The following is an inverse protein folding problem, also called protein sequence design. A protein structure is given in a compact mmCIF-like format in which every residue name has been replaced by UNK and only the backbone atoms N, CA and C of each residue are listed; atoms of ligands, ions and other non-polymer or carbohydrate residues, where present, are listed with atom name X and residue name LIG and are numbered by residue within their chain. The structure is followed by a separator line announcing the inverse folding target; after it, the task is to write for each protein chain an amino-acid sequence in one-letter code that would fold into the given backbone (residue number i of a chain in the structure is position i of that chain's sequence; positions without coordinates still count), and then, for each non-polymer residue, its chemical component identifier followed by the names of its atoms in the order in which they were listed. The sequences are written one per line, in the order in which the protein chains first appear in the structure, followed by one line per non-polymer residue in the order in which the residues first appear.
data_IF_114734806388
#
_entry.id   IF_114734806388
#
_cell.length_a   1.000
_cell.length_b   1.000
_cell.length_c   1.000
_cell.angle_alpha   90.00
_cell.angle_beta   90.00
_cell.angle_gamma   90.00
#
_symmetry.space_group_name_H-M   'P 1'
#
loop_
_entity.id
_entity.type
_entity.pdbx_description
1 polymer ?
#
# COMPACT_ATOMS: atom_id res chain seq x y z
N UNK A 1 15.21 -25.14 -25.48
CA UNK A 1 14.18 -24.30 -24.53
C UNK A 1 13.18 -25.56 -23.89
N UNK A 2 13.41 -24.98 -22.20
CA UNK A 2 12.57 -26.24 -21.53
C UNK A 2 11.26 -26.21 -22.08
N UNK A 3 10.65 -27.28 -21.85
CA UNK A 3 9.15 -27.35 -21.84
C UNK A 3 7.90 -27.29 -21.14
N UNK A 4 7.11 -26.92 -21.51
CA UNK A 4 6.16 -25.58 -21.00
C UNK A 4 5.92 -26.24 -19.38
N UNK A 5 5.54 -27.78 -19.75
CA UNK A 5 5.36 -28.52 -18.01
C UNK A 5 6.43 -28.63 -17.57
N UNK A 6 7.51 -28.37 -17.82
CA UNK A 6 8.92 -28.44 -16.74
C UNK A 6 8.90 -26.60 -16.23
N UNK A 7 8.56 -25.68 -16.72
CA UNK A 7 8.21 -24.51 -16.52
C UNK A 7 7.61 -23.91 -15.84
N UNK A 8 5.80 -24.65 -15.74
CA UNK A 8 4.78 -24.68 -15.01
C UNK A 8 5.10 -25.48 -14.04
N UNK A 9 5.92 -26.61 -13.66
CA UNK A 9 5.82 -27.45 -12.58
C UNK A 9 7.50 -26.48 -11.55
N UNK A 10 7.96 -25.46 -12.27
CA UNK A 10 8.90 -25.07 -11.39
C UNK A 10 8.30 -23.88 -10.63
N UNK A 11 7.34 -23.25 -11.41
CA UNK A 11 6.45 -22.14 -10.79
C UNK A 11 5.85 -22.76 -9.77
N UNK A 12 5.06 -23.54 -10.20
CA UNK A 12 4.06 -23.97 -8.50
C UNK A 12 4.93 -24.47 -7.59
N UNK A 13 6.66 -24.89 -7.76
CA UNK A 13 7.46 -25.18 -6.31
C UNK A 13 7.82 -24.16 -5.88
N UNK A 14 8.02 -23.07 -6.97
CA UNK A 14 8.37 -21.61 -6.30
C UNK A 14 6.92 -21.26 -5.32
N UNK A 15 6.00 -21.44 -5.98
CA UNK A 15 4.74 -20.61 -5.34
C UNK A 15 4.68 -21.69 -3.83
N UNK A 16 4.53 -23.18 -3.76
CA UNK A 16 4.69 -23.83 -2.72
C UNK A 16 5.78 -23.12 -1.59
N UNK A 17 7.33 -22.66 -2.11
CA UNK A 17 8.43 -22.45 -1.52
C UNK A 17 7.59 -21.30 -0.89
N UNK A 18 7.39 -20.51 -1.89
CA UNK A 18 7.14 -18.80 -0.96
C UNK A 18 5.81 -18.97 0.14
N UNK A 19 4.99 -19.87 -0.49
CA UNK A 19 3.91 -20.14 0.89
C UNK A 19 4.23 -20.72 2.28
N UNK A 20 5.60 -21.31 2.31
CA UNK A 20 6.03 -21.68 2.64
C UNK A 20 6.92 -20.55 3.98
N UNK A 21 7.30 -19.89 3.20
CA UNK A 21 8.42 -18.98 3.69
C UNK A 21 7.51 -17.90 4.85
N UNK A 22 6.42 -17.63 3.76
CA UNK A 22 5.75 -16.31 4.37
C UNK A 22 4.40 -16.87 5.52
N UNK A 23 4.63 -18.46 5.46
CA UNK A 23 3.57 -18.76 6.95
C UNK A 23 4.62 -19.16 8.05
N UNK A 24 5.53 -19.67 8.01
CA UNK A 24 6.94 -19.46 8.76
C UNK A 24 7.57 -18.07 9.40
N UNK A 25 7.22 -17.16 8.53
CA UNK A 25 7.58 -15.78 8.88
C UNK A 25 6.70 -15.26 9.56
N UNK A 26 5.37 -15.59 9.32
CA UNK A 26 3.91 -14.93 9.90
C UNK A 26 3.56 -15.49 11.24
N UNK A 27 4.10 -16.39 11.47
CA UNK A 27 3.99 -17.16 12.86
C UNK A 27 4.97 -17.44 13.46
N UNK A 28 6.02 -16.35 13.36
CA UNK A 28 7.02 -16.33 13.89
C UNK A 28 6.56 -15.03 15.10
N UNK A 29 6.59 -15.30 16.32
CA UNK A 29 6.39 -14.29 17.12
C UNK A 29 7.26 -12.63 17.44
N UNK A 30 8.30 -12.89 16.81
CA UNK A 30 9.45 -12.20 16.92
C UNK A 30 9.42 -10.84 15.61
N UNK A 31 8.54 -11.53 14.58
CA UNK A 31 8.88 -10.67 13.12
C UNK A 31 6.79 -10.26 13.12
N UNK A 32 7.02 -9.31 12.31
CA UNK A 32 5.68 -8.56 11.82
C UNK A 32 5.86 -8.39 9.92
N UNK A 33 4.92 -8.21 9.77
CA UNK A 33 4.34 -8.12 8.41
C UNK A 33 2.89 -7.92 8.49
N UNK A 34 2.84 -6.81 7.23
CA UNK A 34 1.64 -6.07 6.63
C UNK A 34 1.01 -6.80 5.37
N UNK A 35 -0.08 -6.27 4.77
CA UNK A 35 -0.56 -7.11 3.53
C UNK A 35 -1.20 -5.98 3.17
N UNK A 36 -0.59 -5.62 1.56
CA UNK A 36 -1.42 -4.56 0.70
C UNK A 36 -1.58 -5.43 -0.26
N UNK A 37 -3.57 -4.80 -0.60
CA UNK A 37 -4.14 -6.00 -1.49
C UNK A 37 -5.01 -4.67 -2.40
N UNK A 38 -5.37 -5.83 -3.98
CA UNK A 38 -5.75 -4.10 -4.53
C UNK A 38 -6.57 -5.16 -5.48
N UNK A 39 -8.06 -4.68 -6.10
CA UNK A 39 -8.76 -5.66 -6.87
C UNK A 39 -7.65 -5.71 -8.60
N UNK A 40 -7.64 -7.29 -9.26
CA UNK A 40 -7.85 -7.20 -10.38
C UNK A 40 -9.05 -7.20 -11.41
N UNK A 41 -8.51 -6.46 -12.24
CA UNK A 41 -10.03 -6.82 -13.36
C UNK A 41 -8.78 -7.15 -14.77
N UNK A 42 -9.06 -8.34 -15.06
CA UNK A 42 -8.99 -9.18 -16.48
C UNK A 42 -9.42 -8.63 -17.53
N UNK A 43 -9.32 -8.16 -18.05
CA UNK A 43 -10.72 -8.22 -19.79
C UNK A 43 -10.21 -9.39 -20.73
N UNK A 44 -11.11 -10.44 -20.46
CA UNK A 44 -11.04 -11.58 -21.95
C UNK A 44 -11.68 -10.96 -22.60
N UNK A 45 -10.69 -10.15 -23.91
CA UNK A 45 -11.67 -9.66 -24.79
C UNK A 45 -11.93 -10.75 -26.10
N UNK A 46 -13.19 -11.26 -26.20
CA UNK A 46 -13.46 -12.12 -27.94
C UNK A 46 -12.46 -11.57 -28.91
N UNK A 47 -11.71 -12.43 -29.22
CA UNK A 47 -10.65 -12.34 -30.69
C UNK A 47 -10.90 -13.11 -31.36
N UNK A 48 -11.72 -14.46 -30.83
CA UNK A 48 -12.19 -15.69 -31.87
C UNK A 48 -14.14 -15.61 -31.58
N UNK A 49 -14.65 -15.18 -32.55
CA UNK A 49 -16.09 -15.66 -32.60
C UNK A 49 -16.68 -17.47 -32.33
N UNK A 50 -15.59 -17.77 -32.47
CA UNK A 50 -15.80 -19.33 -32.05
C UNK A 50 -15.60 -20.09 -30.27
N UNK A 51 -14.51 -19.21 -30.02
CA UNK A 51 -14.56 -19.24 -28.23
C UNK A 51 -15.23 -18.34 -27.42
N UNK A 52 -16.01 -17.44 -27.82
CA UNK A 52 -16.74 -16.81 -26.74
C UNK A 52 -17.63 -15.91 -27.81
N UNK A 53 -18.88 -15.22 -26.76
CA UNK A 53 -19.66 -14.51 -27.49
C UNK A 53 -19.66 -13.00 -27.46
N UNK A 54 -18.70 -12.74 -26.21
CA UNK A 54 -18.76 -11.52 -25.20
C UNK A 54 -17.65 -11.40 -24.72
N UNK A 55 -17.28 -10.16 -24.53
CA UNK A 55 -15.81 -10.04 -23.57
C UNK A 55 -16.21 -10.14 -22.57
N UNK A 56 -15.83 -10.45 -21.26
CA UNK A 56 -16.02 -11.22 -20.28
C UNK A 56 -15.01 -10.19 -19.36
N UNK A 57 -15.24 -9.67 -18.33
CA UNK A 57 -14.65 -9.03 -17.26
C UNK A 57 -14.40 -10.11 -15.95
N UNK A 58 -12.66 -10.73 -15.91
CA UNK A 58 -12.37 -11.61 -14.72
C UNK A 58 -11.97 -10.25 -13.36
N UNK A 59 -12.72 -10.53 -12.47
CA UNK A 59 -12.45 -9.86 -11.36
C UNK A 59 -12.61 -10.95 -10.20
N UNK A 60 -11.12 -10.74 -9.46
CA UNK A 60 -10.77 -11.12 -8.17
C UNK A 60 -10.07 -10.25 -7.28
N UNK A 61 -9.09 -10.56 -6.31
CA UNK A 61 -8.11 -9.86 -5.67
C UNK A 61 -7.02 -10.48 -5.50
N UNK A 62 -5.87 -9.03 -5.50
CA UNK A 62 -4.22 -10.10 -5.43
C UNK A 62 -4.43 -9.34 -3.96
N UNK A 63 -2.62 -9.99 -3.22
CA UNK A 63 -2.25 -9.54 -1.78
C UNK A 63 -1.08 -9.94 -2.37
N UNK A 64 0.08 -8.75 -1.59
CA UNK A 64 1.02 -8.94 -1.04
C UNK A 64 1.42 -8.66 0.24
N UNK A 65 2.05 -10.10 1.00
CA UNK A 65 2.42 -10.11 2.40
C UNK A 65 3.94 -9.10 2.20
N UNK A 66 4.22 -8.26 3.09
CA UNK A 66 5.54 -7.67 2.86
C UNK A 66 6.50 -7.13 4.84
N UNK A 67 7.43 -7.89 4.34
CA UNK A 67 7.70 -8.23 6.05
C UNK A 67 8.20 -6.62 6.47
N UNK A 68 7.99 -6.07 7.82
CA UNK A 68 8.22 -4.83 8.28
C UNK A 68 9.65 -5.34 9.23
N UNK A 69 11.19 -5.24 8.74
CA UNK A 69 12.07 -5.00 9.76
C UNK A 69 12.21 -4.12 10.58
N UNK A 70 13.17 -4.26 12.22
CA UNK A 70 13.62 -3.53 12.94
C UNK A 70 12.18 -2.84 13.48
N UNK A 71 10.97 -3.62 13.81
CA UNK A 71 9.81 -3.01 14.57
C UNK A 71 9.51 -3.01 15.76
N UNK A 72 9.37 -2.19 16.22
CA UNK A 72 8.64 -2.40 18.08
C UNK A 72 7.68 -3.52 18.00
N UNK A 73 7.51 -4.73 18.15
CA UNK A 73 6.49 -5.25 17.90
C UNK A 73 5.10 -4.47 18.97
N UNK A 74 5.64 -3.94 19.90
CA UNK A 74 4.01 -3.53 20.84
C UNK A 74 3.31 -1.98 20.36
N UNK A 75 3.78 -1.62 18.98
CA UNK A 75 2.92 -0.68 18.71
C UNK A 75 2.10 -1.30 17.98
N UNK A 76 1.90 -2.85 17.52
CA UNK A 76 1.08 -3.34 17.15
C UNK A 76 0.19 -4.13 18.27
N UNK A 77 0.07 -3.73 19.50
CA UNK A 77 -0.36 -4.55 20.30
C UNK A 77 -2.02 -4.00 20.39
N UNK A 78 -3.00 -5.27 20.54
CA UNK A 78 -4.40 -4.76 19.93
C UNK A 78 -4.71 -4.40 21.91
N UNK A 79 -4.12 -4.54 23.02
CA UNK A 79 -4.58 -4.48 24.11
C UNK A 79 -4.08 -2.44 24.53
N UNK A 80 -3.15 -2.31 23.76
CA UNK A 80 -2.59 -0.88 24.05
C UNK A 80 -3.54 0.09 23.04
N UNK A 81 -4.07 -0.68 22.09
CA UNK A 81 -5.13 0.41 21.35
C UNK A 81 -6.55 0.30 21.75
N UNK A 82 -7.30 -0.76 22.01
CA UNK A 82 -8.49 -0.56 23.26
C UNK A 82 -8.26 0.33 24.59
N UNK A 83 -7.03 -0.13 24.83
CA UNK A 83 -6.34 0.76 26.15
C UNK A 83 -7.14 2.47 25.99
N UNK A 84 -6.31 2.61 24.46
CA UNK A 84 -6.40 4.23 23.86
C UNK A 84 -7.54 4.84 23.45
N UNK A 85 -8.20 3.53 22.89
CA UNK A 85 -9.72 3.57 22.41
C UNK A 85 -10.56 4.34 23.62
N UNK A 86 -10.60 3.61 24.35
CA UNK A 86 -11.30 3.95 25.68
C UNK A 86 -10.85 5.34 26.25
N UNK A 87 -9.33 5.68 26.44
CA UNK A 87 -9.28 7.23 26.77
C UNK A 87 -10.12 8.24 26.10
N UNK A 88 -10.59 7.99 25.00
CA UNK A 88 -11.51 8.85 24.62
C UNK A 88 -11.13 10.06 24.25
N UNK A 89 -9.71 10.11 23.55
CA UNK A 89 -9.18 11.86 23.32
C UNK A 89 -9.73 11.88 22.07
N UNK A 90 -10.46 11.39 21.20
CA UNK A 90 -10.40 11.23 19.48
C UNK A 90 -11.90 12.50 19.60
N UNK A 91 -12.51 12.42 20.77
CA UNK A 91 -13.47 13.06 20.95
C UNK A 91 -13.21 15.01 21.38
N UNK A 92 -12.01 15.55 22.10
CA UNK A 92 -11.31 16.55 22.08
C UNK A 92 -10.34 16.96 21.09
N UNK A 93 -10.53 16.04 19.69
CA UNK A 93 -9.31 16.29 18.56
C UNK A 93 -9.68 17.33 18.07
N UNK A 94 -9.04 18.51 17.87
CA UNK A 94 -9.10 19.44 17.21
C UNK A 94 -8.46 20.01 15.69
N UNK A 95 -8.82 20.93 14.33
CA UNK A 95 -8.41 20.99 12.99
C UNK A 95 -6.80 21.37 13.77
N UNK A 96 -6.54 22.54 14.40
CA UNK A 96 -5.39 23.16 14.84
C UNK A 96 -4.39 22.09 15.35
N UNK A 97 -5.01 20.79 16.33
CA UNK A 97 -4.39 19.94 16.94
C UNK A 97 -3.54 18.88 15.81
N UNK A 98 -4.64 18.47 14.22
CA UNK A 98 -3.96 17.77 13.58
C UNK A 98 -3.33 18.23 12.32
N UNK A 99 -3.40 19.91 12.34
CA UNK A 99 -2.69 20.34 11.55
C UNK A 99 -1.61 20.88 12.26
N UNK A 100 -0.78 20.79 13.99
CA UNK A 100 0.28 20.97 14.62
C UNK A 100 0.64 19.88 14.62
N UNK A 101 0.24 18.34 14.36
CA UNK A 101 0.98 17.13 14.19
C UNK A 101 1.74 17.23 12.68
N UNK A 102 1.23 17.92 11.80
CA UNK A 102 2.23 18.07 10.48
C UNK A 102 3.72 19.07 11.11
N UNK A 103 4.80 18.66 10.84
CA UNK A 103 5.78 19.48 10.28
C UNK A 103 6.45 19.90 9.12
N UNK A 104 5.27 20.76 9.43
CA UNK A 104 5.68 21.93 8.20
C UNK A 104 7.20 22.23 7.54
N UNK A 105 7.56 22.71 9.03
CA UNK A 105 9.22 23.19 8.85
C UNK A 105 9.73 21.82 8.55
N UNK A 106 9.85 20.73 8.63
CA UNK A 106 10.59 19.98 7.99
C UNK A 106 10.00 19.34 6.58
N UNK A 107 8.69 19.60 6.56
CA UNK A 107 8.05 19.53 5.29
C UNK A 107 8.65 20.48 3.95
N UNK A 108 8.97 21.57 4.34
CA UNK A 108 9.26 22.78 3.69
C UNK A 108 10.46 22.38 3.22
N UNK A 109 11.62 22.07 4.26
CA UNK A 109 12.97 21.62 4.36
C UNK A 109 13.11 20.65 3.30
N UNK A 110 12.75 19.65 3.51
CA UNK A 110 11.96 18.29 2.33
C UNK A 110 12.30 18.79 1.31
N UNK A 111 11.22 20.05 0.99
CA UNK A 111 10.60 20.03 -0.36
C UNK A 111 12.00 21.06 -1.05
N UNK A 112 12.16 21.92 -0.40
CA UNK A 112 12.99 22.52 -1.18
C UNK A 112 14.48 21.77 -1.60
N UNK A 113 14.81 21.09 -0.45
CA UNK A 113 15.98 19.98 -0.70
C UNK A 113 15.57 19.09 -1.85
N UNK A 114 14.84 18.36 -2.23
CA UNK A 114 14.08 17.97 -3.71
C UNK A 114 14.34 18.93 -4.72
N UNK A 115 13.66 20.37 -4.99
CA UNK A 115 14.14 20.95 -5.74
C UNK A 115 15.35 21.13 -6.29
N UNK A 116 16.16 21.73 -5.33
CA UNK A 116 17.52 21.86 -5.34
C UNK A 116 18.37 20.45 -5.85
N UNK A 117 17.97 19.22 -5.42
CA UNK A 117 18.54 18.38 -5.72
C UNK A 117 18.11 18.18 -7.49
N UNK A 118 16.97 18.05 -7.93
CA UNK A 118 16.71 17.96 -9.39
C UNK A 118 17.64 19.19 -10.08
N UNK A 119 17.78 20.19 -9.58
CA UNK A 119 18.38 21.54 -10.31
C UNK A 119 19.97 20.93 -10.25
N UNK A 120 20.35 20.25 -9.12
CA UNK A 120 22.05 20.23 -9.29
C UNK A 120 21.93 18.69 -10.03
N UNK A 121 20.77 17.82 -10.48
CA UNK A 121 20.90 16.88 -11.04
C UNK A 121 21.26 17.24 -12.68
N UNK A 122 20.40 18.07 -12.78
CA UNK A 122 19.54 18.79 -14.36
C UNK A 122 20.40 20.17 -15.20
N UNK A 123 20.95 20.97 -13.99
CA UNK A 123 22.12 22.22 -14.78
C UNK A 123 22.86 21.91 -14.24
N UNK A 124 24.00 21.83 -15.22
CA UNK A 124 25.32 21.58 -15.42
C UNK A 124 26.20 22.82 -13.97
N UNK A 125 25.86 23.88 -14.32
CA UNK A 125 26.38 24.97 -13.68
C UNK A 125 26.29 24.38 -11.99
N UNK A 126 24.86 24.12 -11.64
CA UNK A 126 24.96 23.72 -10.53
C UNK A 126 25.52 22.67 -9.87
N UNK A 127 26.55 21.67 -10.84
CA UNK A 127 26.79 20.38 -9.92
C UNK A 127 27.43 20.35 -8.89
N UNK A 128 28.21 21.71 -8.75
CA UNK A 128 29.21 21.40 -7.85
C UNK A 128 28.63 21.61 -5.94
N UNK A 129 27.61 21.90 -6.16
CA UNK A 129 26.59 21.86 -5.26
C UNK A 129 25.57 20.44 -4.36
N UNK A 130 26.17 19.29 -5.25
CA UNK A 130 25.89 17.57 -5.27
C UNK A 130 25.77 17.30 -3.61
N UNK A 131 26.95 17.37 -3.88
CA UNK A 131 27.80 17.09 -2.03
C UNK A 131 27.09 17.85 -0.95
N UNK A 132 26.97 19.24 -1.05
CA UNK A 132 26.60 19.83 -0.54
C UNK A 132 24.94 19.20 0.16
N UNK A 133 24.10 20.25 -0.78
CA UNK A 133 23.16 19.10 -0.60
C UNK A 133 22.53 17.80 -0.19
N UNK A 134 22.98 16.47 -0.98
CA UNK A 134 23.62 15.43 0.05
C UNK A 134 23.73 15.56 1.28
N UNK A 135 24.69 16.24 1.81
CA UNK A 135 24.71 16.66 3.17
C UNK A 135 23.40 16.94 4.13
N UNK A 136 22.70 17.88 3.43
CA UNK A 136 22.29 18.41 3.85
C UNK A 136 20.32 17.43 3.89
N UNK A 137 20.79 16.11 2.78
CA UNK A 137 19.77 15.13 3.29
C UNK A 137 20.02 14.58 4.12
N UNK A 138 21.20 14.13 4.55
CA UNK A 138 21.61 13.02 5.50
C UNK A 138 21.54 14.03 7.44
N UNK A 139 21.32 15.46 7.33
CA UNK A 139 21.25 16.29 8.41
C UNK A 139 20.31 16.78 8.70
N UNK A 140 19.93 18.17 8.42
CA UNK A 140 18.89 18.66 7.89
C UNK A 140 17.17 18.09 7.75
N UNK A 141 17.52 17.37 6.31
CA UNK A 141 16.52 16.54 5.86
C UNK A 141 16.15 14.96 6.59
N UNK A 142 16.81 14.56 7.76
CA UNK A 142 17.13 13.52 8.30
C UNK A 142 16.23 13.37 9.30
N UNK A 143 15.09 13.13 9.43
CA UNK A 143 13.74 12.21 10.20
C UNK A 143 13.18 11.40 10.24
N UNK A 144 13.41 10.28 11.31
CA UNK A 144 12.77 8.58 10.87
C UNK A 144 13.21 8.02 10.07
N UNK A 145 14.56 8.01 9.86
CA UNK A 145 15.09 7.46 8.72
C UNK A 145 15.09 6.21 8.80
N UNK A 146 14.09 5.45 7.53
CA UNK A 146 14.23 4.11 7.73
C UNK A 146 15.65 2.97 6.85
N UNK A 147 16.08 2.47 7.53
CA UNK A 147 17.15 1.54 6.79
C UNK A 147 17.08 1.67 5.30
N UNK A 148 18.24 1.17 4.76
CA UNK A 148 18.38 1.79 3.35
C UNK A 148 18.21 -0.34 2.45
N UNK A 149 17.31 -0.54 2.75
CA UNK A 149 16.82 -2.08 2.30
C UNK A 149 15.77 -2.25 1.45
N UNK A 150 15.75 -3.19 0.53
CA UNK A 150 14.53 -3.33 -0.04
C UNK A 150 13.63 -4.62 0.81
N UNK A 151 12.38 -4.03 0.56
CA UNK A 151 11.37 -4.22 1.61
C UNK A 151 11.14 -6.14 1.42
N UNK A 152 11.50 -6.85 1.69
CA UNK A 152 11.16 -8.40 1.27
C UNK A 152 9.73 -8.35 1.30
N UNK A 153 9.24 -8.35 -0.12
CA UNK A 153 7.99 -8.83 -0.54
C UNK A 153 7.74 -10.02 -1.10
N UNK A 154 6.07 -10.71 -0.85
CA UNK A 154 5.67 -12.14 -0.83
C UNK A 154 4.36 -11.82 -1.43
N UNK A 155 4.16 -12.48 -2.46
CA UNK A 155 2.93 -12.72 -3.27
C UNK A 155 2.28 -13.57 -2.84
N UNK A 156 0.68 -13.02 -2.58
CA UNK A 156 0.28 -13.93 -2.06
C UNK A 156 -0.90 -14.54 -2.95
N UNK A 157 -1.33 -16.20 -2.84
CA UNK A 157 -2.48 -16.62 -3.86
C UNK A 157 -3.50 -15.36 -3.95
N UNK A 158 -3.93 -15.64 -5.10
CA UNK A 158 -5.26 -14.50 -5.53
C UNK A 158 -6.16 -15.47 -5.48
N UNK A 159 -7.53 -14.65 -5.22
CA UNK A 159 -8.88 -15.66 -5.00
C UNK A 159 -9.78 -14.60 -6.11
N UNK A 160 -10.85 -15.14 -6.87
CA UNK A 160 -11.64 -14.86 -7.40
C UNK A 160 -13.14 -14.14 -6.57
N UNK A 161 -12.52 -12.94 -5.87
CA UNK A 161 -13.29 -12.19 -4.92
C UNK A 161 -13.89 -10.79 -5.63
N UNK A 162 -14.56 -10.21 -4.89
CA UNK A 162 -14.86 -9.47 -5.34
C UNK A 162 -15.14 -8.28 -4.13
N UNK A 163 -13.99 -7.45 -4.15
CA UNK A 163 -13.05 -6.42 -2.71
C UNK A 163 -14.74 -5.76 -2.43
N UNK A 164 -15.73 -5.23 -3.51
CA UNK A 164 -16.87 -4.60 -3.17
C UNK A 164 -17.67 -5.00 -2.69
N UNK A 165 -18.08 -6.79 -2.57
CA UNK A 165 -18.73 -7.61 -1.90
C UNK A 165 -18.27 -7.72 -0.48
N UNK A 166 -18.82 -7.56 0.73
CA UNK A 166 -18.55 -7.61 1.96
C UNK A 166 -17.96 -8.68 2.45
N UNK A 167 -19.15 -9.37 2.17
CA UNK A 167 -19.04 -11.17 2.52
C UNK A 167 -18.04 -11.86 1.60
N UNK A 168 -17.83 -11.33 0.19
CA UNK A 168 -16.63 -12.22 -0.21
C UNK A 168 -15.20 -11.19 0.07
N UNK A 169 -15.11 -9.94 0.37
CA UNK A 169 -13.72 -9.61 0.96
C UNK A 169 -13.42 -9.85 2.03
N UNK A 170 -14.43 -10.23 3.48
CA UNK A 170 -14.45 -11.19 4.07
C UNK A 170 -13.91 -12.45 3.94
N UNK A 171 -14.09 -13.63 3.17
CA UNK A 171 -13.51 -14.50 2.76
C UNK A 171 -12.08 -14.27 1.61
N UNK A 172 -12.21 -13.74 1.56
CA UNK A 172 -10.72 -12.75 0.77
C UNK A 172 -9.69 -12.67 2.27
N UNK A 173 -10.10 -12.01 2.97
CA UNK A 173 -9.01 -11.60 4.16
C UNK A 173 -8.97 -12.78 4.82
N UNK A 174 -9.97 -13.71 5.37
CA UNK A 174 -9.29 -15.20 5.95
C UNK A 174 -8.32 -15.70 5.23
N UNK A 175 -8.28 -16.05 3.63
CA UNK A 175 -7.76 -16.35 2.85
C UNK A 175 -6.30 -16.05 3.00
N UNK A 176 -6.07 -14.50 2.66
CA UNK A 176 -4.82 -13.71 2.86
C UNK A 176 -4.34 -14.68 4.50
N UNK A 177 -5.10 -14.37 5.25
CA UNK A 177 -4.28 -14.64 7.09
C UNK A 177 -4.22 -16.03 6.86
N UNK A 178 -4.79 -16.67 6.38
CA UNK A 178 -4.40 -18.05 6.56
C UNK A 178 -3.02 -18.56 5.70
N UNK A 179 -2.92 -17.60 4.56
CA UNK A 179 -1.71 -18.38 3.78
C UNK A 179 -0.65 -17.49 4.80
N UNK A 180 -0.64 -16.92 5.49
CA UNK A 180 0.46 -16.18 6.51
C UNK A 180 0.60 -16.87 7.70
N UNK A 181 -0.64 -17.77 7.60
CA UNK A 181 -0.28 -18.71 9.36
C UNK A 181 -0.96 -17.90 10.12
N UNK A 182 -1.91 -17.14 10.26
CA UNK A 182 -2.95 -16.48 11.13
C UNK A 182 -4.25 -17.28 10.43
N UNK A 183 -4.94 -17.81 11.86
CA UNK A 183 -6.27 -18.60 11.84
C UNK A 183 -7.13 -18.35 13.33
N UNK A 184 -8.09 -18.75 12.75
CA UNK A 184 -9.21 -18.55 13.87
C UNK A 184 -9.07 -18.65 15.27
N UNK A 185 -8.26 -20.33 15.04
CA UNK A 185 -7.70 -20.73 16.42
C UNK A 185 -6.18 -20.31 16.68
N UNK A 186 -5.42 -20.09 15.52
CA UNK A 186 -4.09 -19.94 16.04
C UNK A 186 -3.44 -18.57 15.40
N UNK A 187 -3.36 -17.67 16.29
CA UNK A 187 -3.29 -16.58 15.65
C UNK A 187 -2.60 -15.17 16.23
N UNK A 188 -1.77 -14.30 16.44
CA UNK A 188 -0.76 -13.39 17.21
C UNK A 188 -2.14 -12.46 17.55
N UNK A 189 -1.89 -12.03 18.91
CA UNK A 189 -3.00 -10.33 19.50
C UNK A 189 -2.31 -9.34 18.85
N UNK A 190 -1.94 -9.40 17.65
CA UNK A 190 -1.45 -8.18 17.20
C UNK A 190 -1.71 -8.02 15.78
N UNK A 191 -2.13 -6.32 16.10
CA UNK A 191 -2.52 -5.78 14.61
C UNK A 191 -1.49 -5.76 13.16
N UNK A 192 -2.58 -6.10 12.71
CA UNK A 192 -1.84 -6.24 10.95
C UNK A 192 -2.50 -5.38 9.90
N UNK A 193 -1.72 -4.76 9.22
CA UNK A 193 -1.83 -3.45 9.16
C UNK A 193 -2.58 -4.22 7.37
N UNK A 194 -3.56 -3.64 7.16
CA UNK A 194 -4.31 -3.96 5.69
C UNK A 194 -4.18 -2.33 4.81
N UNK A 195 -3.47 -2.51 3.33
CA UNK A 195 -3.31 -1.30 3.00
C UNK A 195 -4.13 -1.68 1.45
N UNK A 196 -4.99 -0.64 1.02
CA UNK A 196 -5.78 -0.53 0.35
C UNK A 196 -6.06 1.07 -0.06
N UNK A 197 -7.09 0.80 -1.86
CA UNK A 197 -7.46 2.14 -2.09
C UNK A 197 -8.80 2.68 -1.14
N UNK A 198 -9.00 3.93 -1.46
CA UNK A 198 -10.15 4.19 -0.40
C UNK A 198 -11.61 3.73 -0.67
N UNK A 199 -12.04 2.48 -1.41
CA UNK A 199 -13.07 1.49 -1.37
C UNK A 199 -12.42 0.58 -0.50
N UNK A 200 -11.34 -0.07 -0.51
CA UNK A 200 -11.13 -1.02 0.25
C UNK A 200 -11.08 -0.52 1.63
N UNK A 201 -10.31 0.13 1.72
CA UNK A 201 -10.14 1.11 3.16
C UNK A 201 -11.40 1.36 4.09
N UNK A 202 -12.70 1.81 3.32
CA UNK A 202 -14.13 1.67 3.55
C UNK A 202 -15.05 0.97 4.04
N UNK A 203 -14.57 -0.35 2.91
CA UNK A 203 -15.45 -1.54 3.12
C UNK A 203 -15.07 -2.27 4.06
N UNK A 204 -13.41 -2.38 4.17
CA UNK A 204 -12.72 -2.69 5.67
C UNK A 204 -13.22 -2.70 7.29
N UNK A 205 -13.56 -0.82 7.20
CA UNK A 205 -14.22 -0.63 8.28
C UNK A 205 -15.82 -0.74 8.64
N UNK A 206 -16.30 -0.81 7.31
CA UNK A 206 -17.71 -1.55 7.82
C UNK A 206 -17.99 -2.89 8.00
N UNK A 207 -16.98 -3.88 7.30
CA UNK A 207 -16.79 -5.42 8.10
C UNK A 207 -16.13 -5.44 9.04
N UNK A 208 -15.80 -4.06 9.80
CA UNK A 208 -15.37 -4.56 11.35
C UNK A 208 -16.43 -4.07 12.02
N UNK A 209 -17.35 -3.24 11.89
CA UNK A 209 -18.63 -2.28 12.13
C UNK A 209 -19.47 -4.20 12.08
N UNK A 210 -19.79 -4.59 11.09
CA UNK A 210 -20.99 -5.95 11.12
C UNK A 210 -20.69 -6.90 11.43
N UNK A 211 -19.20 -7.22 12.26
CA UNK A 211 -18.09 -8.32 12.60
C UNK A 211 -18.01 -8.08 14.18
N UNK A 212 -18.19 -6.52 14.80
CA UNK A 212 -18.40 -6.51 16.07
C UNK A 212 -18.44 -7.12 17.08
N UNK A 213 -19.82 -7.89 17.16
CA UNK A 213 -20.20 -8.70 18.08
C UNK A 213 -19.60 -10.48 17.96
N UNK A 214 -18.93 -10.65 17.04
CA UNK A 214 -18.26 -11.72 17.58
C UNK A 214 -17.52 -12.27 18.08
N UNK A 215 -17.42 -13.68 18.66
CA UNK A 215 -16.84 -13.84 19.96
C UNK A 215 -15.18 -13.86 20.00
N UNK A 216 -14.52 -13.69 19.27
CA UNK A 216 -12.71 -13.81 19.35
C UNK A 216 -12.37 -12.74 18.45
N UNK A 217 -11.42 -12.35 18.63
CA UNK A 217 -10.84 -11.25 18.18
C UNK A 217 -10.19 -11.25 16.20
N UNK A 218 -10.08 -12.48 16.11
CA UNK A 218 -10.03 -12.92 14.20
C UNK A 218 -11.60 -12.69 13.97
N UNK A 219 -12.45 -13.63 14.45
CA UNK A 219 -14.01 -13.06 13.67
C UNK A 219 -14.23 -11.89 14.06
N UNK A 220 -13.96 -10.67 14.79
CA UNK A 220 -14.23 -9.64 15.02
C UNK A 220 -13.66 -8.67 13.98
N UNK A 221 -12.28 -9.29 13.74
CA UNK A 221 -11.93 -8.38 12.54
C UNK A 221 -10.97 -7.35 13.22
N UNK A 222 -10.69 -7.69 14.41
CA UNK A 222 -10.09 -6.98 15.53
C UNK A 222 -8.83 -6.66 15.17
N UNK A 223 -7.87 -7.91 14.82
CA UNK A 223 -6.81 -7.97 14.51
C UNK A 223 -6.43 -7.46 13.36
N UNK A 224 -7.42 -6.96 12.19
CA UNK A 224 -6.95 -6.15 11.48
C UNK A 224 -6.92 -4.53 11.27
N UNK A 225 -6.19 -3.89 11.16
CA UNK A 225 -6.15 -2.56 11.46
C UNK A 225 -5.94 -1.55 9.56
N UNK A 226 -7.45 -1.49 8.93
CA UNK A 226 -7.22 -0.72 7.72
C UNK A 226 -6.25 0.92 7.78
N UNK A 227 -5.68 0.58 6.51
CA UNK A 227 -4.54 1.52 6.11
C UNK A 227 -5.05 1.96 4.66
N UNK A 228 -5.35 3.69 4.94
CA UNK A 228 -5.40 3.96 3.68
C UNK A 228 -3.52 3.91 2.51
N UNK A 229 -3.39 3.31 1.91
CA UNK A 229 -2.72 3.13 1.07
C UNK A 229 -2.08 4.96 0.23
N UNK A 230 -1.26 5.42 1.18
CA UNK A 230 -0.97 6.86 0.60
C UNK A 230 -1.04 7.61 -1.08
N UNK A 231 0.22 6.11 -1.44
CA UNK A 231 0.48 6.37 -2.89
C UNK A 231 -0.76 6.24 -3.72
N UNK A 232 -2.10 5.84 -3.21
CA UNK A 232 -3.48 6.16 -4.32
C UNK A 232 -3.83 7.36 -3.98
N UNK A 233 -3.99 8.11 -2.80
CA UNK A 233 -4.45 9.48 -3.06
C UNK A 233 -3.66 10.19 -3.93
N UNK A 234 -1.93 10.10 -3.22
CA UNK A 234 -1.30 10.83 -4.16
C UNK A 234 -1.24 11.14 -5.29
N UNK A 235 -1.39 9.89 -6.34
CA UNK A 235 -1.69 9.38 -7.57
C UNK A 235 -2.40 10.03 -7.92
N UNK A 236 -3.97 9.67 -7.56
CA UNK A 236 -5.15 10.67 -7.58
C UNK A 236 -5.29 11.91 -7.94
N UNK A 237 -4.57 12.89 -6.78
CA UNK A 237 -4.42 14.00 -6.71
C UNK A 237 -3.60 14.40 -7.75
N UNK A 238 -2.42 13.93 -8.04
CA UNK A 238 -1.45 14.04 -9.19
C UNK A 238 -2.07 14.04 -10.50
N UNK A 239 -2.99 13.21 -10.74
CA UNK A 239 -3.61 12.60 -12.24
C UNK A 239 -4.91 13.55 -12.18
N UNK A 240 -5.59 14.32 -11.25
CA UNK A 240 -6.19 15.77 -11.40
C UNK A 240 -5.65 16.47 -11.57
N UNK A 241 -4.90 16.93 -11.15
CA UNK A 241 -3.52 18.09 -12.07
C UNK A 241 -3.32 18.30 -13.00
N UNK A 242 -2.94 17.23 -13.58
CA UNK A 242 -2.29 16.26 -14.96
C UNK A 242 -4.14 17.38 -15.66
N UNK A 243 -4.89 16.37 -15.20
CA UNK A 243 -5.89 16.13 -16.15
C UNK A 243 -6.42 17.98 -16.03
N UNK A 244 -6.38 18.36 -14.83
CA UNK A 244 -7.42 19.69 -15.07
C UNK A 244 -6.17 21.09 -15.92
N UNK A 245 -4.99 20.72 -15.65
CA UNK A 245 -4.12 21.70 -16.12
C UNK A 245 -2.99 21.08 -17.37
N UNK A 246 -3.73 20.09 -18.18
CA UNK A 246 -2.78 19.56 -19.20
C UNK A 246 -2.58 20.95 -20.03
N UNK A 247 -3.56 21.20 -20.11
CA UNK A 247 -4.17 22.14 -21.44
C UNK A 247 -4.44 21.77 -23.17
N UNK A 248 -4.87 21.80 -23.97
CA UNK A 248 -5.32 21.38 -25.27
C UNK A 248 -4.01 22.16 -25.79
N UNK A 249 -2.95 20.69 -26.35
CA UNK A 249 -2.00 20.42 -27.08
C UNK A 249 -2.06 21.84 -27.85
N UNK A 250 -2.82 21.97 -29.02
CA UNK A 250 -3.34 23.56 -29.96
C UNK A 250 -3.04 24.46 -29.48
N UNK A 251 -3.40 24.95 -28.11
CA UNK A 251 -3.28 26.13 -27.41
C UNK A 251 -2.21 26.14 -26.93
N UNK A 252 -1.05 27.78 -27.55
CA UNK A 252 -0.08 28.25 -26.88
C UNK A 252 -0.79 28.65 -25.72
N UNK A 253 -1.21 28.04 -24.67
CA UNK A 253 -1.21 28.47 -23.72
C UNK A 253 0.06 28.58 -22.18
N UNK A 254 0.21 30.02 -21.73
CA UNK A 254 1.91 29.67 -21.51
C UNK A 254 1.39 29.44 -20.17
N UNK A 255 0.37 29.09 -19.20
CA UNK A 255 -0.36 28.39 -17.54
C UNK A 255 -0.69 27.16 -17.71
N UNK A 256 -0.26 26.45 -18.83
CA UNK A 256 -0.55 24.82 -19.22
C UNK A 256 0.61 24.31 -19.08
N UNK A 257 0.36 22.86 -18.50
CA UNK A 257 1.43 22.17 -18.11
C UNK A 257 2.08 21.56 -19.81
N UNK A 258 1.50 21.46 -21.04
CA UNK A 258 1.86 21.03 -21.99
C UNK A 258 2.53 22.05 -22.76
N UNK A 259 2.52 22.78 -22.34
CA UNK A 259 3.08 24.34 -23.18
C UNK A 259 4.62 24.47 -22.81
N UNK A 260 5.06 24.49 -21.18
CA UNK A 260 5.86 23.76 -20.34
C UNK A 260 7.14 22.77 -21.09
N UNK A 261 6.44 21.61 -21.70
CA UNK A 261 7.05 20.74 -21.65
C UNK A 261 7.42 20.74 -23.73
N UNK A 262 6.64 21.81 -24.44
CA UNK A 262 7.41 21.88 -25.66
C UNK A 262 9.04 23.03 -25.86
N UNK A 263 9.35 23.18 -24.67
CA UNK A 263 10.76 24.07 -24.50
C UNK A 263 11.38 22.86 -23.52
N UNK A 264 11.56 21.84 -23.05
CA UNK A 264 12.36 20.51 -22.36
C UNK A 264 13.14 20.08 -23.27
N UNK A 265 12.61 20.28 -24.90
CA UNK A 265 13.31 18.99 -25.50
C UNK A 265 13.81 19.59 -26.76
#
# INVERSE_FOLDING_TARGET
MPTYNTVYRTLEHLADHEAKIVREHGKDPTTHGDICFDNLQHNIRQRDVRLGRETIVNIGIAATYYEIPDVDLKAFDIEDKRRRLQEGKRKDLTVEQLLGFVDDKHRETVGMLQWLRVLTNYVPALQPYKEHISMLYRTRGAKQQLPICATTIHPLATCQKNETIITELKDAIVDFLDQTGQTSEEHHKRLILFHGDGLSYNVLLSLKQYLQFQDNEFERCEIIEPVLAMWHTAWTNLSRIFETHWGELSRCDPSTLSYLLQFSL
#
